data_IF_639057497427
#
_entry.id   IF_639057497427
#
_cell.length_a   1.000
_cell.length_b   1.000
_cell.length_c   1.000
_cell.angle_alpha   90.00
_cell.angle_beta   90.00
_cell.angle_gamma   90.00
#
_symmetry.space_group_name_H-M   'P 1'
#
loop_
_entity.id
_entity.type
_entity.pdbx_description
1 polymer ?
#
# COMPACT_ATOMS: atom_id res chain seq x y z
N UNK A 1 -5.84 -3.74 -10.86
CA UNK A 1 -5.38 -3.30 -9.28
C UNK A 1 -6.05 -4.04 -8.26
N UNK A 2 -7.69 -4.13 -8.63
CA UNK A 2 -7.96 -4.17 -6.76
C UNK A 2 -7.91 -5.94 -6.73
N UNK A 3 -7.55 -6.66 -7.34
CA UNK A 3 -7.11 -8.21 -6.69
C UNK A 3 -5.46 -8.34 -5.88
N UNK A 4 -4.60 -7.09 -6.65
CA UNK A 4 -3.41 -6.74 -5.85
C UNK A 4 -3.95 -6.04 -4.59
N UNK A 5 -4.65 -5.47 -5.09
CA UNK A 5 -4.79 -4.46 -3.22
C UNK A 5 -5.04 -5.42 -2.16
N UNK A 6 -6.41 -6.24 -2.68
CA UNK A 6 -7.14 -7.00 -1.81
C UNK A 6 -5.56 -8.27 -0.99
N UNK A 7 -5.02 -8.87 -2.05
CA UNK A 7 -3.79 -9.49 -1.22
C UNK A 7 -2.89 -8.33 -0.90
N UNK A 8 -2.22 -6.98 -0.75
CA UNK A 8 -1.72 -6.27 0.00
C UNK A 8 -2.82 -6.07 1.30
N UNK A 9 -3.59 -5.83 1.51
CA UNK A 9 -4.29 -5.44 2.43
C UNK A 9 -4.67 -6.93 3.56
N UNK A 10 -4.05 -7.63 2.91
CA UNK A 10 -3.77 -8.96 4.09
C UNK A 10 -2.65 -9.15 4.68
N UNK A 11 -1.64 -8.47 4.08
CA UNK A 11 -0.24 -8.18 4.72
C UNK A 11 -0.21 -7.32 5.98
N UNK A 12 0.67 -7.78 6.75
CA UNK A 12 0.63 -6.82 8.07
C UNK A 12 1.05 -5.50 8.16
N UNK A 13 0.70 -4.86 8.93
CA UNK A 13 0.30 -3.60 9.20
C UNK A 13 -0.22 -2.43 8.17
N UNK A 14 -0.73 -3.35 6.95
CA UNK A 14 -1.36 -2.84 5.71
C UNK A 14 -3.05 -2.55 6.48
N UNK A 15 -3.17 -0.97 6.77
CA UNK A 15 -4.82 -0.41 7.02
C UNK A 15 -5.67 -0.30 5.57
N UNK A 16 -5.27 0.46 4.72
CA UNK A 16 -5.73 1.38 3.60
C UNK A 16 -4.75 0.95 2.39
N UNK A 17 -4.98 0.40 1.24
CA UNK A 17 -4.23 0.44 0.16
C UNK A 17 -4.52 0.57 -1.36
N UNK A 18 -4.02 1.32 -2.05
CA UNK A 18 -4.18 1.79 -3.55
C UNK A 18 -3.30 1.35 -4.54
N UNK A 19 -3.30 0.52 -5.74
CA UNK A 19 -2.43 0.18 -6.46
C UNK A 19 -2.26 1.17 -7.58
N UNK A 20 -1.74 1.36 -8.13
CA UNK A 20 -1.38 2.96 -9.02
C UNK A 20 -0.63 2.47 -10.54
N UNK A 21 -0.25 2.82 -11.50
CA UNK A 21 -0.07 2.32 -12.68
C UNK A 21 0.80 4.47 -12.38
N UNK A 22 2.28 3.93 -12.73
CA UNK A 22 3.31 5.52 -12.59
C UNK A 22 4.07 4.91 -13.67
N UNK A 23 3.60 5.49 -14.95
CA UNK A 23 4.44 5.08 -16.07
C UNK A 23 3.97 3.82 -16.66
N UNK A 24 5.55 2.77 -16.81
CA UNK A 24 5.41 1.19 -16.99
C UNK A 24 5.56 0.53 -16.00
N UNK A 25 5.56 1.02 -14.41
CA UNK A 25 5.28 0.86 -13.55
C UNK A 25 4.31 1.14 -12.13
N UNK A 26 3.96 -0.22 -11.53
CA UNK A 26 2.93 -0.45 -10.33
C UNK A 26 3.71 -0.15 -9.24
N UNK A 27 3.27 1.14 -8.43
CA UNK A 27 3.18 1.31 -7.07
C UNK A 27 2.17 1.07 -6.30
N UNK A 28 2.84 0.58 -5.13
CA UNK A 28 1.62 0.40 -4.04
C UNK A 28 2.04 2.15 -2.98
N UNK A 29 0.44 2.79 -3.04
CA UNK A 29 0.26 3.53 -1.92
C UNK A 29 -0.82 2.65 -0.91
N UNK A 30 0.13 3.28 0.80
CA UNK A 30 -0.27 2.21 1.75
C UNK A 30 -0.55 3.27 2.65
N UNK A 31 -1.58 3.60 3.43
CA UNK A 31 -1.48 3.93 4.70
C UNK A 31 -1.92 2.88 5.53
N UNK A 32 -0.81 2.74 6.56
CA UNK A 32 -0.45 1.55 7.35
C UNK A 32 -1.50 2.00 8.99
N UNK A 33 -1.61 0.46 9.39
CA UNK A 33 -1.93 0.38 10.81
C UNK A 33 -1.65 1.05 11.82
N UNK A 34 -1.14 2.32 12.27
CA UNK A 34 -0.67 3.17 13.07
C UNK A 34 -0.94 2.38 14.34
N UNK A 35 -2.28 2.03 14.23
CA UNK A 35 -2.69 1.74 16.22
C UNK A 35 -1.54 0.73 16.24
N UNK A 36 -1.77 -0.51 15.25
CA UNK A 36 -0.71 -1.13 15.59
C UNK A 36 0.86 -1.29 15.28
N UNK A 37 1.36 -0.24 15.10
CA UNK A 37 2.29 0.26 15.17
C UNK A 37 3.23 0.81 16.23
N UNK A 38 2.38 1.64 16.62
CA UNK A 38 2.25 2.27 17.95
C UNK A 38 1.98 1.02 19.20
N UNK A 39 1.32 0.21 18.89
CA UNK A 39 1.43 -1.25 20.55
C UNK A 39 2.28 -1.78 20.26
N UNK A 40 3.39 -2.14 18.77
CA UNK A 40 4.63 -2.54 18.86
C UNK A 40 5.41 -1.42 19.25
N UNK A 41 5.63 -0.04 19.20
CA UNK A 41 6.39 0.93 19.40
C UNK A 41 7.38 0.50 18.52
N UNK A 42 7.12 0.38 17.00
CA UNK A 42 7.61 0.55 16.00
C UNK A 42 8.45 1.56 16.04
N UNK A 43 9.76 1.81 15.31
CA UNK A 43 10.32 2.81 14.57
C UNK A 43 9.97 3.02 12.90
N UNK A 44 9.80 4.30 12.41
CA UNK A 44 9.88 4.49 10.88
C UNK A 44 10.35 3.37 10.10
N UNK A 45 11.61 3.34 10.72
CA UNK A 45 13.05 2.47 9.91
C UNK A 45 12.47 0.72 10.06
N UNK A 46 11.63 0.33 10.99
CA UNK A 46 11.00 -1.14 11.25
C UNK A 46 10.03 -1.03 10.82
N UNK A 47 9.10 0.26 10.74
CA UNK A 47 7.93 0.45 9.59
C UNK A 47 8.34 -0.02 8.00
N UNK A 48 9.12 0.93 7.69
CA UNK A 48 9.51 0.98 6.53
C UNK A 48 10.00 -0.63 5.81
N UNK A 49 11.00 -1.48 6.76
CA UNK A 49 11.23 -2.84 6.86
C UNK A 49 10.54 -3.53 6.68
N UNK A 50 8.95 -3.48 7.42
CA UNK A 50 7.81 -4.15 6.99
C UNK A 50 7.40 -4.19 5.61
N UNK A 51 7.10 -2.78 5.51
CA UNK A 51 6.61 -2.35 4.17
C UNK A 51 7.38 -2.97 2.99
N UNK A 52 8.62 -3.19 3.34
CA UNK A 52 9.48 -3.90 1.61
C UNK A 52 9.32 -5.21 1.73
N UNK A 53 9.17 -5.96 3.22
CA UNK A 53 9.10 -7.68 3.37
C UNK A 53 7.70 -7.26 2.94
N UNK A 54 6.33 -6.94 2.95
CA UNK A 54 4.94 -6.92 2.35
C UNK A 54 5.17 -7.00 0.49
N UNK A 55 5.93 -5.99 0.06
CA UNK A 55 6.16 -5.56 -1.02
C UNK A 55 6.85 -7.14 -2.11
N UNK A 56 7.70 -7.70 -1.22
CA UNK A 56 8.16 -9.06 -1.51
C UNK A 56 7.19 -10.15 -1.41
N UNK A 57 6.59 -10.03 -0.55
CA UNK A 57 5.45 -11.09 -0.02
C UNK A 57 4.57 -10.96 -1.75
N UNK A 58 4.33 -9.88 -1.47
CA UNK A 58 2.73 -9.67 -2.56
C UNK A 58 3.65 -10.48 -4.06
N UNK A 59 4.95 -9.82 -4.51
CA UNK A 59 5.42 -9.87 -5.11
C UNK A 59 5.90 -11.44 -6.07
N UNK A 60 5.75 -12.20 -4.71
CA UNK A 60 5.75 -13.22 -5.11
C UNK A 60 4.43 -14.35 -5.03
N UNK A 61 3.01 -13.63 -4.89
CA UNK A 61 1.69 -13.99 -5.32
C UNK A 61 1.19 -13.73 -6.33
N UNK A 62 1.89 -12.60 -7.26
CA UNK A 62 1.42 -11.82 -8.55
C UNK A 62 2.22 -12.23 -9.28
N UNK A 63 1.85 -12.06 -10.83
CA UNK A 63 2.41 -12.37 -12.30
C UNK A 63 3.82 -11.55 -12.33
N UNK A 64 4.41 -11.59 -13.10
CA UNK A 64 5.82 -10.92 -13.04
C UNK A 64 5.15 -9.48 -13.59
N UNK A 65 4.37 -9.15 -14.92
CA UNK A 65 4.03 -7.95 -15.32
C UNK A 65 2.87 -7.33 -13.65
N UNK A 66 2.52 -7.73 -12.79
CA UNK A 66 1.53 -7.11 -11.88
C UNK A 66 2.47 -6.89 -10.39
N UNK A 67 4.08 -6.99 -10.65
CA UNK A 67 4.96 -6.83 -9.30
C UNK A 67 4.83 -5.39 -8.99
N UNK A 68 4.93 -5.07 -8.22
CA UNK A 68 4.95 -3.67 -7.52
C UNK A 68 6.43 -3.03 -7.64
N UNK A 69 6.60 -2.18 -7.95
CA UNK A 69 8.22 -1.25 -8.27
C UNK A 69 8.56 -1.29 -6.75
N UNK A 70 7.74 -0.59 -6.26
CA UNK A 70 7.98 0.91 -4.61
C UNK A 70 6.46 0.65 -4.00
N UNK A 71 6.63 1.62 -2.94
CA UNK A 71 5.45 1.63 -2.29
C UNK A 71 5.23 3.19 -1.51
N UNK A 72 4.90 3.80 -1.13
CA UNK A 72 4.79 5.02 -0.63
C UNK A 72 3.80 4.93 0.47
N UNK A 73 3.81 5.59 1.94
CA UNK A 73 3.05 5.39 2.80
C UNK A 73 2.66 6.84 3.00
N UNK A 74 1.48 6.93 3.55
CA UNK A 74 0.37 7.75 4.01
C UNK A 74 0.10 7.96 5.17
N UNK A 75 0.08 9.03 5.82
CA UNK A 75 0.20 8.94 7.26
C UNK A 75 -1.27 9.25 7.74
N UNK A 76 -1.98 9.86 7.09
CA UNK A 76 -3.20 9.52 6.82
C UNK A 76 -4.61 8.79 6.04
N UNK A 77 -5.41 8.46 6.63
CA UNK A 77 -6.48 7.64 5.76
C UNK A 77 -6.89 8.24 3.97
N UNK A 78 -7.21 7.53 3.27
CA UNK A 78 -7.32 7.66 2.03
C UNK A 78 -8.93 8.60 2.21
N UNK A 79 -8.92 9.57 1.25
CA UNK A 79 -10.35 10.27 1.56
C UNK A 79 -11.52 9.12 0.30
N UNK A 80 -12.67 9.21 1.28
CA UNK A 80 -13.20 8.52 0.50
C UNK A 80 -15.38 8.91 0.10
N UNK A 81 -15.34 8.14 -0.74
CA UNK A 81 -16.82 8.59 -1.32
C UNK A 81 -17.66 8.18 0.12
N UNK A 82 -19.02 8.72 0.04
CA UNK A 82 -19.85 8.34 0.92
C UNK A 82 -20.65 6.98 1.11
N UNK A 83 -20.17 6.56 -0.01
CA UNK A 83 -20.04 5.11 -0.25
C UNK A 83 -18.92 4.16 0.44
N UNK A 84 -17.90 4.96 0.83
CA UNK A 84 -16.58 4.03 1.66
C UNK A 84 -15.89 3.86 0.68
N UNK A 85 -15.78 3.93 -0.45
CA UNK A 85 -14.83 3.84 -1.86
C UNK A 85 -13.61 4.98 -1.75
N UNK A 86 -12.49 4.29 -1.92
CA UNK A 86 -11.11 5.38 -2.14
C UNK A 86 -11.30 6.47 -3.28
N UNK A 87 -11.35 7.29 -3.20
CA UNK A 87 -11.49 8.47 -4.38
C UNK A 87 -10.04 8.09 -5.07
N UNK A 88 -10.03 7.18 -6.08
CA UNK A 88 -8.64 6.97 -6.94
C UNK A 88 -8.45 8.25 -7.71
N UNK A 89 -8.73 8.88 -7.99
CA UNK A 89 -8.45 9.82 -9.08
C UNK A 89 -7.75 11.34 -8.59
N UNK A 90 -7.95 10.90 -6.92
CA UNK A 90 -6.97 12.28 -6.07
C UNK A 90 -5.73 11.58 -6.14
N UNK A 91 -5.19 10.35 -6.41
CA UNK A 91 -3.96 9.75 -6.10
C UNK A 91 -3.31 8.90 -7.63
N UNK A 92 -4.16 9.38 -8.80
CA UNK A 92 -3.40 8.44 -9.56
C UNK A 92 -2.33 9.45 -10.12
N UNK A 93 -1.88 10.26 -9.75
CA UNK A 93 -0.71 10.94 -10.42
C UNK A 93 0.53 10.81 -9.10
N UNK A 94 0.04 10.28 -8.00
CA UNK A 94 1.39 10.06 -6.99
C UNK A 94 2.00 9.46 -7.83
N UNK A 95 3.52 9.65 -7.07
CA UNK A 95 4.93 9.10 -7.58
C UNK A 95 5.75 8.35 -6.22
N UNK A 96 6.67 7.98 -6.04
CA UNK A 96 7.72 7.50 -5.39
C UNK A 96 8.45 8.62 -4.59
#
# INVERSE_FOLDING_TARGET
PEEIEDKLNSLPLVSECLVIQSGEKLIALVHPDYDEVHKAALSDEELQKQMEANRRELNAMVNSYEQISGFRLYEEEFEKTPKRSIKRFLYADAEI
#
